data_IF_446264619390
#
_entry.id   IF_446264619390
#
_cell.length_a   1.000
_cell.length_b   1.000
_cell.length_c   1.000
_cell.angle_alpha   90.00
_cell.angle_beta   90.00
_cell.angle_gamma   90.00
#
_symmetry.space_group_name_H-M   'P 1'
#
loop_
_entity.id
_entity.type
_entity.pdbx_description
1 polymer ?
#
# COMPACT_ATOMS: atom_id res chain seq x y z
N UNK A 1 -12.76 7.99 -17.10
CA UNK A 1 -13.43 6.46 -17.71
C UNK A 1 -14.43 7.06 -16.54
N UNK A 2 -15.57 6.84 -16.64
CA UNK A 2 -16.82 6.67 -15.88
C UNK A 2 -17.03 5.49 -14.86
N UNK A 3 -16.61 5.38 -13.88
CA UNK A 3 -16.78 4.23 -13.09
C UNK A 3 -18.35 3.92 -13.08
N UNK A 4 -18.46 2.92 -12.56
CA UNK A 4 -20.01 2.15 -12.57
C UNK A 4 -21.20 2.82 -11.12
N UNK A 5 -21.68 3.48 -11.29
CA UNK A 5 -22.43 3.62 -10.24
C UNK A 5 -22.72 2.68 -8.90
N UNK A 6 -22.65 1.25 -9.57
CA UNK A 6 -22.50 0.35 -8.35
C UNK A 6 -21.32 0.04 -7.31
N UNK A 7 -20.52 0.61 -7.86
CA UNK A 7 -18.99 0.86 -7.30
C UNK A 7 -19.02 1.61 -6.22
N UNK A 8 -19.54 2.90 -6.47
CA UNK A 8 -19.51 4.20 -5.46
C UNK A 8 -20.11 3.66 -4.58
N UNK A 9 -21.61 2.79 -4.71
CA UNK A 9 -22.40 2.96 -3.39
C UNK A 9 -21.38 1.78 -2.62
N UNK A 10 -20.37 1.16 -3.12
CA UNK A 10 -19.32 0.21 -2.38
C UNK A 10 -18.01 0.92 -1.88
N UNK A 11 -17.79 1.72 -2.42
CA UNK A 11 -16.61 2.70 -2.20
C UNK A 11 -17.45 3.86 -0.82
N UNK A 12 -18.84 3.91 -1.37
CA UNK A 12 -18.91 4.49 0.58
C UNK A 12 -18.95 3.83 1.65
N UNK A 13 -19.48 2.51 1.69
CA UNK A 13 -19.47 1.39 2.58
C UNK A 13 -18.17 0.91 2.87
N UNK A 14 -17.16 0.74 1.84
CA UNK A 14 -15.57 0.87 2.49
C UNK A 14 -15.37 1.53 3.16
N UNK A 15 -15.05 2.65 3.14
CA UNK A 15 -15.11 4.29 3.67
C UNK A 15 -15.50 4.26 5.05
N UNK A 16 -16.74 4.19 5.36
CA UNK A 16 -17.46 3.67 6.46
C UNK A 16 -16.79 2.55 7.33
N UNK A 17 -16.53 1.51 6.70
CA UNK A 17 -15.82 0.40 7.22
C UNK A 17 -14.61 0.52 7.88
N UNK A 18 -13.31 1.42 6.55
CA UNK A 18 -12.30 1.67 7.20
C UNK A 18 -11.93 2.70 8.26
N UNK A 19 -13.35 3.78 8.02
CA UNK A 19 -13.75 4.44 9.50
C UNK A 19 -13.77 3.75 11.10
N UNK A 20 -14.48 3.20 10.85
CA UNK A 20 -14.88 2.35 11.99
C UNK A 20 -13.94 0.95 12.41
N UNK A 21 -13.18 0.96 11.74
CA UNK A 21 -11.86 0.04 11.95
C UNK A 21 -10.82 0.44 12.25
N UNK A 22 -9.99 1.66 11.54
CA UNK A 22 -8.54 2.50 11.96
C UNK A 22 -8.41 3.63 12.31
N UNK A 23 -9.63 4.21 12.52
CA UNK A 23 -10.41 5.75 13.16
C UNK A 23 -9.81 5.85 14.42
N UNK A 24 -8.89 4.55 15.28
CA UNK A 24 -8.59 4.94 16.58
C UNK A 24 -7.22 4.44 16.39
N UNK A 25 -6.54 4.22 15.40
CA UNK A 25 -5.12 4.34 15.23
C UNK A 25 -4.32 5.10 14.48
N UNK A 26 -5.04 5.48 13.41
CA UNK A 26 -4.93 6.26 12.37
C UNK A 26 -6.03 7.53 11.98
N UNK A 27 -5.32 8.71 11.62
CA UNK A 27 -6.06 9.75 11.39
C UNK A 27 -7.26 9.39 10.60
N UNK A 28 -8.42 10.07 10.23
CA UNK A 28 -9.78 10.06 9.31
C UNK A 28 -9.40 10.63 8.17
N UNK A 29 -8.43 11.71 8.36
CA UNK A 29 -8.11 12.48 6.76
C UNK A 29 -6.99 12.01 6.38
N UNK A 30 -6.32 10.51 6.73
CA UNK A 30 -5.23 9.79 6.72
C UNK A 30 -5.68 9.01 5.60
N UNK A 31 -6.59 7.60 6.11
CA UNK A 31 -8.05 6.84 5.67
C UNK A 31 -8.57 7.45 4.53
N UNK A 32 -8.80 8.54 4.27
CA UNK A 32 -10.11 8.75 2.79
C UNK A 32 -8.99 9.50 2.12
N UNK A 33 -7.61 9.88 2.34
CA UNK A 33 -6.36 10.08 1.28
C UNK A 33 -6.20 8.85 0.58
N UNK A 34 -5.81 7.89 1.49
CA UNK A 34 -5.45 6.05 0.90
C UNK A 34 -6.04 5.64 0.11
N UNK A 35 -7.27 5.84 0.72
CA UNK A 35 -8.75 5.36 -0.38
C UNK A 35 -8.59 5.66 -1.36
N UNK A 36 -8.87 7.66 -1.35
CA UNK A 36 -8.87 7.59 -2.55
C UNK A 36 -7.48 7.98 -3.61
N UNK A 37 -6.90 7.95 -3.17
CA UNK A 37 -5.11 7.12 -4.13
C UNK A 37 -5.58 5.96 -4.65
N UNK A 38 -5.91 4.77 -3.66
CA UNK A 38 -6.06 3.39 -4.79
C UNK A 38 -7.32 3.52 -5.23
N UNK A 39 -8.27 4.28 -4.97
CA UNK A 39 -9.43 4.40 -5.95
C UNK A 39 -9.46 4.77 -7.49
N UNK A 40 -8.04 5.73 -7.52
CA UNK A 40 -7.88 6.19 -8.67
C UNK A 40 -6.77 5.57 -9.68
N UNK A 41 -6.32 5.39 -8.77
CA UNK A 41 -4.82 4.17 -9.35
C UNK A 41 -5.50 2.97 -9.67
N UNK A 42 -6.31 1.88 -9.18
CA UNK A 42 -7.05 1.09 -9.82
C UNK A 42 -8.37 1.14 -10.74
N UNK A 43 -9.02 2.72 -10.35
CA UNK A 43 -9.84 2.83 -11.62
C UNK A 43 -9.12 3.24 -13.50
N UNK A 44 -8.31 3.67 -13.14
CA UNK A 44 -7.85 4.01 -14.11
C UNK A 44 -6.85 2.94 -14.77
N UNK A 45 -6.31 1.97 -14.49
CA UNK A 45 -5.62 0.69 -14.63
C UNK A 45 -6.48 -0.47 -15.22
N UNK A 46 -7.54 -0.58 -14.17
CA UNK A 46 -8.32 -1.63 -14.20
C UNK A 46 -9.22 -1.84 -15.62
N UNK A 47 -8.76 -2.64 -16.33
CA UNK A 47 -9.92 -3.59 -17.66
C UNK A 47 -11.15 -3.84 -16.64
N UNK A 48 -11.30 -4.61 -15.84
CA UNK A 48 -12.27 -5.19 -15.44
C UNK A 48 -12.71 -4.53 -14.21
N UNK A 49 -13.88 -3.47 -13.93
CA UNK A 49 -14.32 -2.87 -13.10
C UNK A 49 -14.94 -3.29 -11.82
N UNK A 50 -15.51 -4.55 -12.35
CA UNK A 50 -16.54 -5.10 -11.58
C UNK A 50 -15.29 -5.61 -10.14
N UNK A 51 -13.89 -5.68 -10.20
CA UNK A 51 -13.51 -6.59 -8.82
C UNK A 51 -12.78 -4.93 -8.33
N UNK A 52 -12.32 -3.88 -8.99
CA UNK A 52 -11.84 -2.60 -8.15
C UNK A 52 -11.80 -2.43 -7.30
N UNK A 53 -13.48 -2.61 -6.33
CA UNK A 53 -13.40 -2.51 -4.73
C UNK A 53 -13.33 -3.43 -3.85
N UNK A 54 -12.69 -4.55 -4.40
CA UNK A 54 -11.95 -5.67 -3.54
C UNK A 54 -10.82 -5.48 -3.57
N UNK A 55 -10.15 -5.26 -5.05
CA UNK A 55 -8.29 -4.91 -5.06
C UNK A 55 -8.26 -3.40 -4.25
N UNK A 56 -9.18 -2.63 -4.09
CA UNK A 56 -8.80 -1.24 -3.75
C UNK A 56 -8.93 -1.49 -1.44
N UNK A 57 -10.29 -2.22 -1.45
CA UNK A 57 -10.42 -2.45 0.12
C UNK A 57 -9.06 -3.32 0.86
N UNK A 58 -8.55 -4.10 -0.08
CA UNK A 58 -7.47 -5.16 0.21
C UNK A 58 -6.10 -4.25 0.50
N UNK A 59 -5.64 -3.82 -0.73
CA UNK A 59 -4.89 -2.75 -0.81
C UNK A 59 -4.65 -1.42 0.27
N UNK A 60 -6.05 -1.30 0.81
CA UNK A 60 -6.28 0.05 2.04
C UNK A 60 -6.08 -0.61 3.52
N UNK A 61 -6.57 -1.78 3.87
CA UNK A 61 -6.19 -2.16 4.54
C UNK A 61 -4.34 -2.43 4.70
N UNK A 62 -4.27 -3.26 3.61
CA UNK A 62 -2.56 -3.53 4.33
C UNK A 62 -1.92 -2.08 4.53
N UNK A 63 -1.90 -1.17 3.43
CA UNK A 63 -1.67 0.29 3.41
C UNK A 63 -1.96 0.48 5.16
N UNK A 64 -2.91 0.48 5.51
CA UNK A 64 -3.57 1.33 7.00
C UNK A 64 -2.95 0.46 8.27
N UNK A 65 -3.03 -1.18 7.98
CA UNK A 65 -2.15 -1.92 8.70
C UNK A 65 -0.49 -1.75 8.93
N UNK A 66 -0.27 -1.41 7.90
CA UNK A 66 1.68 -1.13 8.16
C UNK A 66 1.51 0.35 8.57
N UNK A 67 0.90 1.26 8.16
CA UNK A 67 0.50 2.36 8.95
C UNK A 67 0.60 2.29 10.64
N UNK A 68 -0.51 2.09 10.67
CA UNK A 68 -1.12 1.85 12.39
C UNK A 68 0.00 0.69 13.09
N UNK A 69 0.75 -0.29 12.67
CA UNK A 69 1.59 -1.37 13.27
C UNK A 69 2.67 -0.44 13.61
N UNK A 70 3.50 0.49 12.74
CA UNK A 70 4.35 1.18 12.55
C UNK A 70 4.49 2.31 13.63
N UNK A 71 3.37 2.83 14.40
CA UNK A 71 2.64 3.21 14.84
C UNK A 71 2.20 2.77 16.51
N UNK A 72 2.32 1.92 16.58
CA UNK A 72 1.75 0.98 17.70
C UNK A 72 3.17 0.23 18.08
N UNK A 73 4.07 -0.03 17.25
CA UNK A 73 5.38 -0.40 17.14
C UNK A 73 6.47 0.71 16.82
N UNK A 74 6.81 1.32 18.02
CA UNK A 74 7.77 2.32 18.29
C UNK A 74 9.17 1.54 18.10
N UNK A 75 9.04 0.63 17.13
CA UNK A 75 10.63 0.02 17.10
C UNK A 75 10.53 0.68 15.49
N UNK A 76 11.51 1.28 15.99
CA UNK A 76 12.42 1.82 14.46
C UNK A 76 13.12 1.07 13.36
N UNK A 77 12.22 1.21 11.99
CA UNK A 77 13.00 1.36 10.87
C UNK A 77 14.26 1.22 10.23
N UNK A 78 15.10 0.01 11.08
CA UNK A 78 15.88 -0.30 11.09
C UNK A 78 16.42 -0.06 8.98
N UNK A 79 17.44 0.79 8.60
CA UNK A 79 17.25 1.24 7.17
C UNK A 79 17.74 -0.18 6.38
N UNK A 80 16.94 -0.65 5.29
CA UNK A 80 17.06 -1.62 3.90
C UNK A 80 18.16 -0.84 3.28
N UNK A 81 19.55 -0.51 3.51
CA UNK A 81 20.21 -0.16 2.70
C UNK A 81 21.00 -1.49 1.93
N UNK A 82 20.18 -1.57 0.78
CA UNK A 82 20.71 -2.24 0.06
C UNK A 82 22.47 -1.37 -1.01
N UNK A 83 23.19 -1.82 0.00
CA UNK A 83 24.02 -1.69 -0.67
C UNK A 83 24.92 -3.08 -1.61
N UNK A 84 24.86 -2.53 -2.80
CA UNK A 84 25.43 -3.41 -3.56
C UNK A 84 26.46 -4.25 -3.55
N UNK A 85 26.55 -5.43 -4.13
CA UNK A 85 27.41 -6.42 -4.62
C UNK A 85 28.94 -5.93 -5.05
N UNK A 86 29.75 -6.38 -4.14
CA UNK A 86 30.75 -7.33 -5.00
C UNK A 86 32.17 -6.97 -4.60
N UNK A 87 32.52 -8.23 -4.13
CA UNK A 87 34.19 -8.72 -3.74
C UNK A 87 34.70 -10.02 -3.77
N UNK A 88 34.73 -10.34 -5.26
CA UNK A 88 35.49 -11.13 -5.77
C UNK A 88 37.06 -11.70 -5.63
N UNK A 89 37.92 -11.60 -5.02
CA UNK A 89 39.22 -12.07 -5.27
C UNK A 89 39.68 -13.05 -5.92
N UNK A 90 39.80 -12.66 -7.13
CA UNK A 90 40.45 -13.48 -8.40
C UNK A 90 42.04 -13.07 -8.44
N UNK A 91 42.21 -14.74 -7.75
CA UNK A 91 43.94 -14.83 -7.59
C UNK A 91 44.51 -14.86 -9.15
N UNK A 92 45.53 -13.66 -9.47
CA UNK A 92 46.56 -14.21 -10.54
C UNK A 92 47.63 -14.23 -10.20
N UNK A 93 47.73 -15.72 -10.33
CA UNK A 93 49.41 -15.90 -10.27
C UNK A 93 50.50 -15.37 -11.21
N UNK A 94 51.10 -14.62 -11.59
CA UNK A 94 52.05 -14.65 -12.52
C UNK A 94 53.33 -15.45 -12.58
N UNK A 95 53.70 -15.70 -13.47
CA UNK A 95 55.18 -16.74 -13.62
C UNK A 95 56.26 -15.36 -14.37
N UNK A 96 57.30 -15.90 -13.51
CA UNK A 96 58.89 -15.96 -14.15
C UNK A 96 59.97 -16.61 -13.62
#
# INVERSE_FOLDING_TARGET
MTVPESNEVKFKALRDDLHRRYDHVVDSAEVDRVLDELIDDHASKANVQTFVPIIVERDAAEALEDRGCAMRSGATAVARSSSSASTTPVVRRSPR
#
